data_IF_651469642418
#
_entry.id   IF_651469642418
#
_cell.length_a   1.000
_cell.length_b   1.000
_cell.length_c   1.000
_cell.angle_alpha   90.00
_cell.angle_beta   90.00
_cell.angle_gamma   90.00
#
_symmetry.space_group_name_H-M   'P 1'
#
loop_
_entity.id
_entity.type
_entity.pdbx_description
1 polymer ?
#
# COMPACT_ATOMS: atom_id res chain seq x y z
N UNK A 1 -20.65 5.48 -24.46
CA UNK A 1 -21.02 6.39 -23.93
C UNK A 1 -20.86 7.02 -22.25
N UNK A 2 -20.28 8.57 -22.70
CA UNK A 2 -19.34 9.00 -21.41
C UNK A 2 -20.08 8.10 -19.84
N UNK A 3 -19.78 8.43 -19.15
CA UNK A 3 -20.35 7.98 -17.29
C UNK A 3 -19.31 8.91 -16.47
N UNK A 4 -20.34 9.71 -15.91
CA UNK A 4 -19.89 9.69 -14.63
C UNK A 4 -21.15 8.89 -12.88
N UNK A 5 -20.36 8.87 -12.39
CA UNK A 5 -20.57 7.79 -11.15
C UNK A 5 -19.83 7.99 -9.82
N UNK A 6 -20.59 7.86 -8.90
CA UNK A 6 -20.00 7.86 -7.35
C UNK A 6 -19.37 6.07 -6.89
N UNK A 7 -18.21 6.20 -6.65
CA UNK A 7 -17.12 5.20 -6.82
C UNK A 7 -17.88 4.21 -5.28
N UNK A 8 -17.66 2.98 -4.60
CA UNK A 8 -17.95 2.25 -3.23
C UNK A 8 -16.21 2.51 -2.65
N UNK A 9 -15.94 2.57 -1.92
CA UNK A 9 -15.24 1.71 -1.00
C UNK A 9 -14.50 0.03 -2.09
N UNK A 10 -13.24 -0.06 -2.14
CA UNK A 10 -13.04 -1.67 -2.80
C UNK A 10 -12.50 -1.67 -3.24
N UNK A 11 -12.19 -2.65 -4.12
CA UNK A 11 -10.93 -3.37 -4.97
C UNK A 11 -11.28 -3.01 -6.14
N UNK A 12 -10.30 -2.22 -7.28
CA UNK A 12 -10.39 -1.78 -8.69
C UNK A 12 -9.02 -3.22 -9.04
N UNK A 13 -9.80 -4.10 -10.60
CA UNK A 13 -8.37 -4.54 -10.83
C UNK A 13 -8.11 -4.24 -12.12
N UNK A 14 -7.03 -3.33 -12.32
CA UNK A 14 -6.63 -3.14 -13.75
C UNK A 14 -5.63 -4.17 -14.66
N UNK A 15 -6.23 -4.48 -16.02
CA UNK A 15 -5.56 -5.44 -16.43
C UNK A 15 -4.91 -4.66 -17.73
N UNK A 16 -3.63 -4.96 -18.20
CA UNK A 16 -2.91 -4.24 -18.83
C UNK A 16 -3.03 -5.22 -20.46
N UNK A 17 -1.80 -4.36 -21.25
CA UNK A 17 -2.31 -5.16 -22.73
C UNK A 17 -1.64 -6.20 -22.80
N UNK A 18 -0.33 -6.26 -22.13
CA UNK A 18 0.55 -7.65 -21.80
C UNK A 18 -0.20 -8.64 -20.80
N UNK A 19 -1.58 -8.94 -20.52
CA UNK A 19 -1.74 -9.60 -19.85
C UNK A 19 -1.72 -9.36 -18.05
N UNK A 20 -0.93 -8.72 -17.85
CA UNK A 20 -0.37 -7.91 -16.02
C UNK A 20 -2.23 -7.82 -15.72
N UNK A 21 -2.53 -8.25 -14.23
CA UNK A 21 -3.25 -7.31 -12.87
C UNK A 21 -2.35 -6.92 -12.16
N UNK A 22 -3.06 -6.14 -11.88
CA UNK A 22 -2.86 -4.66 -10.83
C UNK A 22 -3.63 -4.39 -9.92
N UNK A 23 -3.64 -5.12 -9.00
CA UNK A 23 -4.36 -4.60 -7.76
C UNK A 23 -4.80 -3.37 -7.24
N UNK A 24 -5.52 -2.39 -6.83
CA UNK A 24 -5.71 -1.15 -6.20
C UNK A 24 -6.65 -1.40 -5.00
N UNK A 25 -6.76 -0.86 -4.17
CA UNK A 25 -7.74 -0.78 -3.36
C UNK A 25 -8.15 1.14 -2.90
N UNK A 26 -9.27 1.63 -3.99
CA UNK A 26 -10.00 2.36 -3.03
C UNK A 26 -10.85 3.12 -2.17
N UNK A 27 -10.71 3.63 -1.82
CA UNK A 27 -11.20 4.37 -0.21
C UNK A 27 -13.03 5.06 -0.52
N UNK A 28 -13.11 5.43 -2.40
CA UNK A 28 -14.24 5.91 -2.43
C UNK A 28 -14.13 6.67 -3.41
N UNK A 29 -15.03 7.58 -4.34
CA UNK A 29 -15.08 8.62 -5.11
C UNK A 29 -15.27 8.72 -6.04
N UNK A 30 -15.10 9.06 -7.43
CA UNK A 30 -15.64 9.76 -8.45
C UNK A 30 -14.81 8.79 -9.34
N UNK A 31 -15.96 7.83 -10.36
CA UNK A 31 -15.41 7.58 -11.37
C UNK A 31 -15.71 8.17 -12.50
N UNK A 32 -15.21 9.01 -13.82
CA UNK A 32 -15.46 9.46 -14.60
C UNK A 32 -15.19 8.45 -16.12
N UNK A 33 -15.80 8.20 -17.30
CA UNK A 33 -15.35 7.34 -18.11
C UNK A 33 -15.74 8.64 -19.97
N UNK A 34 -14.55 8.68 -20.43
CA UNK A 34 -14.70 9.62 -21.69
C UNK A 34 -14.26 8.19 -22.57
N UNK A 35 -14.17 8.65 -23.88
CA UNK A 35 -14.31 7.60 -25.12
C UNK A 35 -12.81 6.87 -25.14
N UNK A 36 -11.87 8.14 -24.54
CA UNK A 36 -10.13 7.67 -24.85
C UNK A 36 -9.35 7.48 -23.37
N UNK A 37 -10.67 7.94 -22.12
CA UNK A 37 -9.59 7.76 -21.02
C UNK A 37 -10.57 7.62 -19.91
N UNK A 38 -10.47 6.99 -18.73
CA UNK A 38 -10.96 6.62 -17.92
C UNK A 38 -10.14 7.11 -16.62
N UNK A 39 -10.99 8.40 -15.32
CA UNK A 39 -10.26 8.81 -14.28
C UNK A 39 -10.94 7.96 -13.30
N UNK A 40 -10.32 7.44 -12.35
CA UNK A 40 -10.75 7.49 -10.60
C UNK A 40 -10.18 8.75 -10.10
N UNK A 41 -11.09 9.56 -9.45
CA UNK A 41 -10.59 9.86 -8.41
C UNK A 41 -11.12 9.86 -7.28
N UNK A 42 -10.09 9.40 -6.44
CA UNK A 42 -10.39 8.70 -5.35
C UNK A 42 -9.30 9.81 -3.57
N UNK A 43 -10.22 9.63 -2.72
CA UNK A 43 -9.81 10.33 -1.11
C UNK A 43 -8.26 9.89 -1.12
N UNK A 44 -8.38 7.91 -1.39
CA UNK A 44 -7.34 7.20 -1.08
C UNK A 44 -7.57 6.33 -2.23
N UNK A 45 -5.99 6.04 -2.99
CA UNK A 45 -5.71 5.43 -4.05
C UNK A 45 -4.32 4.64 -3.41
N UNK A 46 -4.63 3.11 -3.38
CA UNK A 46 -3.23 2.29 -2.66
C UNK A 46 -3.34 1.14 -3.40
N UNK A 47 -2.40 0.51 -4.28
CA UNK A 47 -2.05 -0.59 -4.89
C UNK A 47 -1.51 -1.80 -4.08
N UNK A 48 -2.54 -2.91 -4.27
CA UNK A 48 -3.11 -3.83 -3.08
C UNK A 48 -1.34 -4.36 -2.87
N UNK A 49 -0.34 -4.90 -3.76
CA UNK A 49 0.85 -4.93 -3.51
C UNK A 49 1.82 -3.29 -2.48
N UNK A 50 1.26 -2.50 -2.53
CA UNK A 50 1.94 -1.50 -1.85
C UNK A 50 1.48 -1.70 -0.35
N UNK A 51 0.02 -2.27 -0.09
CA UNK A 51 -0.59 -2.29 1.38
C UNK A 51 -0.16 -2.58 2.39
N UNK A 52 1.01 -3.87 2.25
CA UNK A 52 1.62 -4.98 2.94
C UNK A 52 2.72 -4.00 3.16
N UNK A 53 3.66 -3.70 1.84
CA UNK A 53 4.43 -2.50 2.52
C UNK A 53 4.80 -1.04 3.19
N UNK A 54 3.52 -0.27 2.89
CA UNK A 54 2.97 0.38 3.16
C UNK A 54 2.43 0.76 4.84
N UNK A 55 2.01 -0.71 5.61
CA UNK A 55 1.45 -0.68 6.79
C UNK A 55 3.10 -1.49 7.21
N UNK A 56 4.14 -1.92 6.88
CA UNK A 56 5.54 -2.30 7.26
C UNK A 56 6.43 -1.38 7.27
N UNK A 57 6.03 -0.41 6.24
CA UNK A 57 7.11 1.25 6.27
C UNK A 57 6.43 1.92 7.56
N UNK A 58 5.00 1.98 7.74
CA UNK A 58 4.62 2.93 8.57
C UNK A 58 4.96 2.62 10.34
N UNK A 59 5.01 0.94 10.28
CA UNK A 59 5.52 0.12 11.71
C UNK A 59 6.61 0.75 11.52
N UNK A 60 7.41 0.80 11.00
CA UNK A 60 9.04 0.82 10.66
C UNK A 60 9.24 2.35 11.45
N UNK A 61 8.62 3.51 10.71
CA UNK A 61 8.29 4.71 10.85
C UNK A 61 7.93 4.94 12.21
N UNK A 62 6.92 4.48 12.91
CA UNK A 62 6.34 4.32 14.20
C UNK A 62 7.64 3.79 15.39
N UNK A 63 8.03 3.13 14.94
CA UNK A 63 9.46 1.99 15.81
C UNK A 63 10.53 3.28 15.77
N UNK A 64 11.01 3.79 14.83
CA UNK A 64 12.03 4.77 14.42
C UNK A 64 11.86 6.35 15.42
N UNK A 65 10.33 6.86 15.15
CA UNK A 65 9.75 7.58 16.14
C UNK A 65 9.85 7.15 17.61
N UNK A 66 9.75 6.42 17.69
CA UNK A 66 9.71 5.77 19.58
C UNK A 66 10.73 5.47 20.07
N UNK A 67 12.04 5.42 19.39
CA UNK A 67 13.51 4.94 19.29
C UNK A 67 13.91 6.42 19.39
N UNK A 68 13.68 7.14 18.67
CA UNK A 68 14.64 8.70 18.82
C UNK A 68 13.42 9.57 20.07
N UNK A 69 12.13 9.53 20.13
CA UNK A 69 11.80 9.74 21.57
C UNK A 69 12.77 9.29 22.86
N UNK A 70 12.93 9.70 23.55
CA UNK A 70 13.62 9.51 24.79
C UNK A 70 12.79 8.85 25.72
N UNK A 71 12.19 7.46 25.58
CA UNK A 71 11.03 6.29 26.10
C UNK A 71 12.04 5.59 27.17
N UNK A 72 11.45 5.27 28.34
CA UNK A 72 12.11 4.16 29.32
C UNK A 72 13.45 2.83 28.45
N UNK A 73 14.17 2.66 29.42
CA UNK A 73 14.78 1.89 28.78
C UNK A 73 14.26 0.27 28.26
N UNK A 74 13.40 0.38 28.68
CA UNK A 74 12.02 -0.88 28.73
C UNK A 74 11.65 -0.55 27.31
N UNK A 75 10.96 0.61 26.55
CA UNK A 75 10.49 0.80 25.52
C UNK A 75 11.08 1.14 24.18
N UNK A 76 12.47 1.38 24.69
CA UNK A 76 13.19 0.80 23.58
C UNK A 76 13.60 -0.26 23.62
N UNK A 77 13.53 -0.77 24.35
CA UNK A 77 13.92 -2.46 23.76
C UNK A 77 12.70 -3.27 23.22
N UNK A 78 11.60 -2.92 23.26
CA UNK A 78 10.70 -3.15 22.59
C UNK A 78 10.17 -2.65 21.28
N UNK A 79 10.50 -1.13 21.19
CA UNK A 79 10.91 -0.57 20.06
C UNK A 79 11.68 -0.62 18.16
N UNK A 80 13.00 -1.30 19.31
CA UNK A 80 13.91 -1.94 18.18
C UNK A 80 13.46 -3.82 17.98
N UNK A 81 12.44 -4.31 18.78
CA UNK A 81 12.10 -5.91 18.20
C UNK A 81 11.04 -5.73 17.40
N UNK A 82 10.40 -4.10 17.41
CA UNK A 82 9.09 -4.01 16.23
C UNK A 82 9.63 -3.54 14.96
N UNK A 83 10.99 -2.53 15.39
CA UNK A 83 12.11 -2.37 14.25
C UNK A 83 12.26 -3.65 13.07
N UNK A 84 12.87 -4.14 14.19
CA UNK A 84 13.33 -5.41 13.29
C UNK A 84 12.23 -6.85 12.79
N UNK A 85 11.27 -6.68 13.20
CA UNK A 85 10.22 -7.52 12.75
C UNK A 85 9.79 -6.78 11.37
N UNK A 86 9.69 -5.51 11.57
CA UNK A 86 9.08 -4.50 10.68
C UNK A 86 10.07 -4.60 9.57
N UNK A 87 11.24 -4.71 9.59
CA UNK A 87 12.28 -4.98 8.47
C UNK A 87 12.52 -6.03 7.63
N UNK A 88 12.38 -7.21 8.61
CA UNK A 88 12.09 -8.44 7.88
C UNK A 88 11.15 -8.96 7.12
N UNK A 89 9.81 -8.10 7.62
CA UNK A 89 8.71 -8.19 6.72
C UNK A 89 8.84 -7.42 5.27
N UNK A 90 9.53 -6.26 5.35
CA UNK A 90 10.09 -5.90 4.44
C UNK A 90 10.95 -6.26 3.46
N UNK A 91 11.79 -7.15 3.71
CA UNK A 91 12.90 -8.04 2.90
C UNK A 91 12.63 -9.66 2.74
N UNK A 92 11.49 -9.82 3.37
CA UNK A 92 10.70 -10.68 2.81
C UNK A 92 10.07 -10.36 1.66
N UNK A 93 9.02 -9.52 1.83
CA UNK A 93 7.97 -9.00 0.99
C UNK A 93 8.91 -8.47 -0.30
N UNK A 94 9.87 -7.86 -0.71
CA UNK A 94 11.01 -7.70 -1.83
C UNK A 94 11.49 -8.78 -2.54
N UNK A 95 11.84 -10.17 -1.45
CA UNK A 95 11.87 -11.38 -2.02
C UNK A 95 11.04 -11.83 -3.07
N UNK A 96 9.32 -11.74 -2.04
CA UNK A 96 8.22 -12.65 -3.05
C UNK A 96 7.69 -11.99 -4.30
N UNK A 97 8.44 -10.18 -4.19
CA UNK A 97 8.14 -9.47 -5.60
C UNK A 97 8.85 -10.03 -6.63
N UNK A 98 10.16 -10.30 -6.16
CA UNK A 98 11.20 -10.64 -7.68
C UNK A 98 10.58 -11.69 -7.52
N UNK A 99 10.65 -12.91 -7.00
CA UNK A 99 10.57 -14.21 -7.63
C UNK A 99 8.84 -14.49 -8.28
N UNK A 100 7.85 -13.50 -7.88
CA UNK A 100 6.57 -13.29 -8.41
C UNK A 100 6.98 -12.38 -9.86
N UNK A 101 7.95 -12.19 -10.92
CA UNK A 101 8.61 -11.79 -11.71
C UNK A 101 8.74 -12.37 -12.56
N UNK A 102 9.08 -13.59 -12.71
CA UNK A 102 9.57 -14.99 -13.23
C UNK A 102 8.53 -15.93 -13.47
#
# INVERSE_FOLDING_TARGET
>A
APLITRLKPGQVRLKLENGDEQFFYVSGGILEVQPQVVTVLADTAVRAADLDEAQARKAKDDAERAIANRGDTMEIAEAQNQLAQAIAQLQALEHLRRNLKH
#
